data_IF_938388902901
#
_entry.id   IF_938388902901
#
_cell.length_a   1.000
_cell.length_b   1.000
_cell.length_c   1.000
_cell.angle_alpha   90.00
_cell.angle_beta   90.00
_cell.angle_gamma   90.00
#
_symmetry.space_group_name_H-M   'P 1'
#
loop_
_entity.id
_entity.type
_entity.pdbx_description
1 polymer ?
#
# COMPACT_ATOMS: atom_id res chain seq x y z
N UNK A 1 7.12 17.61 50.19
CA UNK A 1 5.95 16.89 49.52
C UNK A 1 4.99 17.89 48.79
N UNK A 2 5.66 17.56 47.10
CA UNK A 2 5.02 18.58 46.34
C UNK A 2 3.74 17.33 45.66
N UNK A 3 2.94 17.52 45.08
CA UNK A 3 2.30 16.42 44.26
C UNK A 3 2.75 16.33 42.97
N UNK A 4 2.92 15.48 42.10
CA UNK A 4 3.38 15.47 40.74
C UNK A 4 2.42 15.54 39.54
N UNK A 5 2.69 17.04 38.64
CA UNK A 5 1.51 17.38 37.85
C UNK A 5 0.57 17.12 37.22
N UNK A 6 -0.31 17.22 37.06
CA UNK A 6 -1.51 16.68 36.07
C UNK A 6 -1.03 15.95 34.92
N UNK A 7 -0.84 14.81 34.42
CA UNK A 7 -0.80 14.09 33.13
C UNK A 7 -1.42 14.79 31.85
N UNK A 8 -0.66 15.06 31.37
CA UNK A 8 -1.52 16.14 29.83
C UNK A 8 -2.30 15.14 29.05
N UNK A 9 -3.23 14.99 29.32
CA UNK A 9 -4.79 14.05 28.45
C UNK A 9 -4.16 14.43 27.07
N UNK A 10 -3.19 14.03 25.70
CA UNK A 10 -3.56 14.60 24.90
C UNK A 10 -4.59 13.89 24.01
N UNK A 11 -5.56 14.74 24.16
CA UNK A 11 -6.42 14.47 23.09
C UNK A 11 -6.36 14.00 21.96
N UNK A 12 -6.69 12.64 21.39
CA UNK A 12 -6.63 12.36 20.24
C UNK A 12 -7.59 13.39 19.33
N UNK A 13 -7.66 14.19 18.44
CA UNK A 13 -8.38 15.15 17.80
C UNK A 13 -9.89 13.56 17.16
N UNK A 14 -10.95 13.05 17.62
CA UNK A 14 -11.59 12.59 16.99
C UNK A 14 -11.99 12.80 15.91
N UNK A 15 -11.37 12.25 14.82
CA UNK A 15 -11.99 12.38 13.31
C UNK A 15 -13.01 11.78 12.78
N UNK A 16 -14.16 12.74 12.99
CA UNK A 16 -15.42 12.42 12.43
C UNK A 16 -15.01 11.86 11.02
N UNK A 17 -15.85 10.54 10.66
CA UNK A 17 -15.44 9.78 9.69
C UNK A 17 -16.67 10.83 8.76
N UNK A 18 -15.32 11.35 7.68
CA UNK A 18 -16.76 12.08 6.46
C UNK A 18 -16.53 13.54 6.23
N UNK A 19 -15.81 14.67 7.24
CA UNK A 19 -15.97 16.21 7.36
C UNK A 19 -14.68 16.37 6.25
N UNK A 20 -13.68 16.05 6.71
CA UNK A 20 -12.31 16.57 6.31
C UNK A 20 -11.47 15.77 5.25
N UNK A 21 -11.97 14.61 4.39
CA UNK A 21 -11.72 13.70 3.35
C UNK A 21 -12.47 14.94 2.03
N UNK A 22 -11.86 15.65 1.64
CA UNK A 22 -11.92 16.57 0.63
C UNK A 22 -11.28 15.26 -0.14
N UNK A 23 -12.25 14.48 -0.87
CA UNK A 23 -11.95 13.92 -2.19
C UNK A 23 -11.70 14.85 -3.20
N UNK A 24 -10.11 14.87 -3.22
CA UNK A 24 -10.30 15.68 -5.05
C UNK A 24 -10.83 15.39 -6.09
N UNK A 25 -12.01 15.98 -6.39
CA UNK A 25 -12.78 15.73 -7.44
C UNK A 25 -12.66 15.67 -8.93
N UNK A 26 -11.36 16.29 -9.44
CA UNK A 26 -10.94 16.09 -10.36
C UNK A 26 -8.85 14.98 -10.23
N UNK A 27 -9.30 13.84 -11.63
CA UNK A 27 -8.31 13.16 -11.71
C UNK A 27 -7.19 13.79 -12.37
N UNK A 28 -6.94 14.59 -11.28
CA UNK A 28 -5.30 15.42 -11.28
C UNK A 28 -4.23 13.95 -11.05
N UNK A 29 -3.33 14.02 -11.75
CA UNK A 29 -2.36 12.98 -11.34
C UNK A 29 -1.94 13.39 -10.41
N UNK A 30 -2.30 12.91 -9.26
CA UNK A 30 -1.51 12.90 -7.73
C UNK A 30 -0.36 13.28 -7.89
N UNK A 31 0.82 14.89 -8.00
CA UNK A 31 1.79 14.90 -7.67
C UNK A 31 3.02 13.26 -7.44
N UNK A 32 4.07 13.68 -7.51
CA UNK A 32 5.00 12.68 -7.42
C UNK A 32 5.22 12.36 -5.91
N UNK A 33 4.35 13.07 -4.80
CA UNK A 33 4.20 12.82 -3.40
C UNK A 33 3.41 11.02 -3.50
N UNK A 34 2.71 10.70 -4.39
CA UNK A 34 2.36 9.39 -4.45
C UNK A 34 2.92 8.14 -5.02
N UNK A 35 2.70 6.99 -4.33
CA UNK A 35 2.86 5.75 -5.00
C UNK A 35 1.50 4.64 -5.05
N UNK A 36 1.42 4.28 -6.68
CA UNK A 36 0.27 3.64 -7.24
C UNK A 36 0.76 2.40 -7.38
N UNK A 37 -0.61 1.35 -6.41
CA UNK A 37 -0.41 -0.19 -6.45
C UNK A 37 -1.32 -0.51 -7.93
N UNK A 38 -0.70 -1.21 -8.48
CA UNK A 38 -1.70 -2.00 -9.18
C UNK A 38 -1.88 -3.63 -9.30
N UNK A 39 -3.20 -3.81 -9.66
CA UNK A 39 -3.25 -5.74 -9.57
C UNK A 39 -3.51 -6.08 -10.97
N UNK A 40 -2.77 -7.04 -11.55
CA UNK A 40 -2.34 -7.63 -12.86
C UNK A 40 -4.01 -8.52 -13.53
N UNK A 41 -3.82 -9.15 -12.46
CA UNK A 41 -5.34 -9.73 -12.45
C UNK A 41 -7.01 -8.78 -13.23
N UNK A 42 -6.54 -7.49 -13.13
CA UNK A 42 -7.65 -6.59 -13.52
C UNK A 42 -7.01 -5.78 -15.03
N UNK A 43 -7.97 -5.24 -15.81
CA UNK A 43 -7.85 -4.86 -16.77
C UNK A 43 -7.69 -3.04 -16.41
N UNK A 44 -6.23 -2.63 -17.08
CA UNK A 44 -6.11 -0.95 -17.06
C UNK A 44 -7.56 -0.45 -17.63
N UNK A 45 -7.87 0.83 -17.31
CA UNK A 45 -7.58 1.47 -16.16
C UNK A 45 -8.31 1.31 -14.88
N UNK A 46 -8.88 0.18 -14.69
CA UNK A 46 -9.45 -0.22 -13.30
C UNK A 46 -8.72 -1.03 -12.61
N UNK A 47 -7.16 -1.61 -12.69
CA UNK A 47 -6.16 -1.96 -12.24
C UNK A 47 -5.48 -1.86 -10.82
N UNK A 48 -5.89 -0.09 -10.48
CA UNK A 48 -5.72 0.52 -9.72
C UNK A 48 -6.15 -0.18 -8.21
N UNK A 49 -5.57 -0.65 -7.24
CA UNK A 49 -5.52 -1.00 -5.83
C UNK A 49 -5.56 0.41 -4.69
N UNK A 50 -5.14 0.85 -5.22
CA UNK A 50 -4.90 2.06 -4.14
C UNK A 50 -3.95 3.07 -4.44
N UNK A 51 -3.59 4.07 -3.43
CA UNK A 51 -2.20 4.74 -3.52
C UNK A 51 -1.74 4.92 -2.04
N UNK A 52 -0.61 5.17 -1.94
CA UNK A 52 0.48 5.86 -0.42
C UNK A 52 0.82 6.76 -1.04
N UNK A 53 0.68 7.23 0.31
CA UNK A 53 1.57 8.82 0.44
C UNK A 53 3.12 8.45 0.60
N UNK A 54 3.98 9.05 0.16
CA UNK A 54 5.72 9.22 0.16
C UNK A 54 5.99 9.87 1.50
N UNK A 55 5.72 9.16 2.65
CA UNK A 55 5.74 9.57 4.08
C UNK A 55 7.54 9.17 4.77
N UNK A 56 8.35 8.23 3.58
CA UNK A 56 9.66 7.44 4.41
C UNK A 56 10.68 8.03 3.43
N UNK A 57 11.58 8.87 4.47
CA UNK A 57 12.68 9.19 4.08
C UNK A 57 13.90 8.23 4.12
N UNK A 58 14.50 8.13 2.73
CA UNK A 58 16.04 7.44 2.38
C UNK A 58 17.09 8.30 2.79
N UNK A 59 18.21 7.69 3.43
CA UNK A 59 19.46 8.67 3.94
C UNK A 59 19.75 9.27 2.69
N UNK A 60 19.95 9.63 1.35
CA UNK A 60 20.01 9.90 0.26
C UNK A 60 19.44 11.24 0.05
N UNK A 61 17.86 11.30 0.90
CA UNK A 61 16.94 12.71 1.26
C UNK A 61 15.34 12.27 0.27
N UNK A 62 15.06 11.05 -0.89
CA UNK A 62 14.28 10.88 -1.60
C UNK A 62 13.38 10.43 -0.58
N UNK A 63 12.07 10.63 -0.73
CA UNK A 63 11.08 10.57 -0.18
C UNK A 63 10.64 8.94 -1.04
N UNK A 64 9.66 8.19 -0.56
CA UNK A 64 8.76 7.00 -1.12
C UNK A 64 7.99 6.13 0.14
N UNK A 65 7.75 4.79 0.00
CA UNK A 65 7.10 3.96 0.91
C UNK A 65 7.58 3.01 1.10
N UNK A 66 7.81 2.81 2.71
CA UNK A 66 8.24 1.66 3.00
C UNK A 66 7.76 0.50 2.57
N UNK A 67 8.81 -0.44 2.33
CA UNK A 67 8.27 -1.56 1.34
C UNK A 67 6.88 -3.05 1.90
N UNK A 68 7.31 -3.21 3.10
CA UNK A 68 6.74 -3.80 4.06
C UNK A 68 5.11 -3.45 4.11
N UNK A 69 5.06 -2.05 4.15
CA UNK A 69 3.73 -1.60 4.32
C UNK A 69 2.92 -1.21 3.34
N UNK A 70 3.78 -1.09 1.96
CA UNK A 70 3.23 -1.40 0.60
C UNK A 70 2.87 -2.92 0.65
N UNK A 71 3.55 -3.99 0.97
CA UNK A 71 3.17 -5.01 0.69
C UNK A 71 2.18 -5.97 1.68
N UNK A 72 2.36 -5.65 3.41
CA UNK A 72 0.96 -6.03 3.32
C UNK A 72 -0.34 -5.07 3.06
N UNK A 73 -0.63 -3.53 2.56
CA UNK A 73 -1.53 -3.04 2.57
C UNK A 73 -1.98 -3.70 0.95
N UNK A 74 -1.23 -4.27 0.83
CA UNK A 74 -1.52 -4.83 -1.40
C UNK A 74 -2.26 -6.21 -0.70
N UNK A 75 -1.27 -7.28 0.32
CA UNK A 75 -2.01 -8.66 0.34
C UNK A 75 -3.48 -8.54 1.56
N UNK A 76 -3.56 -7.65 2.23
CA UNK A 76 -5.03 -7.60 2.58
C UNK A 76 -6.14 -6.62 1.28
N UNK A 77 -6.28 -5.70 0.89
CA UNK A 77 -6.47 -5.67 0.10
C UNK A 77 -7.24 -6.71 -1.55
N UNK A 78 -6.35 -7.59 -1.85
CA UNK A 78 -5.91 -8.38 -2.62
C UNK A 78 -6.77 -9.87 -2.10
N UNK A 79 -7.65 -9.57 -1.06
CA UNK A 79 -8.60 -10.70 -1.13
C UNK A 79 -7.51 -11.58 0.13
N UNK A 80 -6.31 -11.21 1.29
CA UNK A 80 -5.90 -11.62 2.23
C UNK A 80 -4.67 -12.65 1.36
N UNK A 81 -4.34 -12.44 0.19
CA UNK A 81 -3.58 -13.38 -0.61
C UNK A 81 -1.85 -12.50 -0.28
N UNK A 82 -1.74 -13.41 1.09
CA UNK A 82 -0.22 -13.11 1.47
C UNK A 82 0.98 -14.16 1.15
N UNK A 83 0.62 -14.53 -0.02
CA UNK A 83 1.22 -14.96 -1.08
C UNK A 83 1.85 -14.39 -1.83
N UNK A 84 1.45 -13.34 -2.29
CA UNK A 84 1.78 -11.87 -3.25
C UNK A 84 2.80 -11.49 -3.04
N UNK A 85 3.38 -10.94 -3.94
CA UNK A 85 4.59 -9.91 -4.15
C UNK A 85 4.31 -8.73 -4.93
N UNK A 86 5.23 -7.82 -4.67
CA UNK A 86 5.57 -6.21 -5.55
C UNK A 86 6.53 -6.56 -6.43
N UNK A 87 5.98 -6.03 -8.00
CA UNK A 87 6.85 -6.34 -8.95
C UNK A 87 7.00 -4.42 -9.37
N UNK A 88 8.15 -4.31 -10.07
CA UNK A 88 8.11 -3.13 -11.35
C UNK A 88 7.19 -3.59 -12.34
N UNK A 89 7.04 -4.28 -13.13
CA UNK A 89 6.05 -4.68 -14.22
C UNK A 89 4.92 -5.66 -13.49
N UNK A 90 3.92 -5.55 -14.74
CA UNK A 90 2.80 -6.41 -14.25
C UNK A 90 2.81 -8.18 -14.38
N UNK A 91 4.20 -7.86 -15.03
CA UNK A 91 4.11 -9.80 -15.69
C UNK A 91 5.88 -10.18 -14.94
N UNK A 92 6.14 -8.91 -13.71
CA UNK A 92 7.44 -9.00 -13.56
C UNK A 92 7.95 -10.09 -12.39
N UNK A 93 9.33 -10.30 -12.25
CA UNK A 93 9.46 -10.79 -11.21
C UNK A 93 9.65 -10.32 -9.90
N UNK A 94 9.35 -10.66 -8.64
CA UNK A 94 9.92 -10.14 -7.19
C UNK A 94 10.82 -8.97 -7.20
N UNK A 95 10.64 -7.75 -6.51
CA UNK A 95 11.49 -6.62 -6.31
C UNK A 95 12.76 -7.42 -5.21
N UNK A 96 14.14 -6.92 -5.84
CA UNK A 96 14.67 -7.64 -4.96
C UNK A 96 14.85 -6.32 -3.85
N UNK A 97 14.53 -6.74 -2.81
CA UNK A 97 14.54 -5.63 -1.59
C UNK A 97 14.63 -6.31 -0.40
N UNK A 98 15.19 -5.46 0.69
CA UNK A 98 14.50 -5.76 1.99
C UNK A 98 13.77 -5.47 2.42
N UNK A 99 12.93 -6.35 3.03
CA UNK A 99 11.58 -5.64 4.20
C UNK A 99 11.80 -4.09 4.40
N UNK A 100 12.65 -3.42 5.07
CA UNK A 100 13.21 -2.13 5.51
C UNK A 100 13.46 -1.09 3.84
N UNK A 101 13.62 -1.71 2.50
CA UNK A 101 13.40 -0.87 1.94
C UNK A 101 12.49 0.44 1.96
N UNK A 102 12.99 1.20 0.50
CA UNK A 102 12.38 2.48 0.46
C UNK A 102 11.87 2.48 -0.93
N UNK A 103 10.28 2.42 -1.36
CA UNK A 103 9.67 2.15 -2.76
C UNK A 103 9.87 3.67 -3.52
N UNK A 104 10.52 3.73 -4.35
CA UNK A 104 10.80 5.18 -5.37
C UNK A 104 10.04 5.74 -6.52
N UNK A 105 9.83 4.26 -7.05
CA UNK A 105 8.45 4.42 -8.50
C UNK A 105 7.44 4.96 -8.29
N UNK A 106 6.90 5.80 -8.86
CA UNK A 106 5.29 6.17 -9.04
C UNK A 106 4.31 4.98 -8.91
N UNK A 107 4.90 3.72 -9.77
CA UNK A 107 3.70 2.76 -9.53
C UNK A 107 4.48 1.62 -9.73
N UNK A 108 3.53 0.41 -8.70
CA UNK A 108 4.19 -1.06 -8.70
C UNK A 108 3.07 -1.80 -9.25
N UNK A 109 3.61 -2.74 -9.11
CA UNK A 109 2.22 -4.00 -9.59
C UNK A 109 2.11 -5.10 -7.60
N UNK A 110 1.31 -5.05 -7.41
CA UNK A 110 1.05 -6.60 -7.09
C UNK A 110 0.93 -7.64 -7.59
N UNK A 111 1.55 -8.69 -7.65
CA UNK A 111 1.30 -10.15 -8.39
C UNK A 111 1.06 -11.33 -7.27
N UNK A 112 0.14 -11.96 -7.52
CA UNK A 112 -0.12 -13.11 -6.60
C UNK A 112 0.21 -14.42 -7.28
N UNK A 113 0.65 -15.47 -7.15
CA UNK A 113 1.09 -16.09 -8.08
C UNK A 113 0.13 -17.35 -8.36
N UNK A 114 -0.35 -17.97 -9.92
CA UNK A 114 -1.20 -18.50 -9.32
C UNK A 114 -1.02 -19.59 -8.12
N UNK A 115 -2.26 -20.12 -7.65
CA UNK A 115 -2.13 -20.66 -6.77
C UNK A 115 -2.71 -22.38 -7.82
N UNK A 116 -1.86 -23.61 -7.75
CA UNK A 116 -2.34 -24.41 -8.17
C UNK A 116 -3.75 -24.91 -7.97
N UNK A 117 -4.18 -24.90 -8.41
CA UNK A 117 -5.74 -25.03 -9.08
C UNK A 117 -5.61 -26.40 -7.85
N UNK A 118 -6.74 -26.08 -7.27
CA UNK A 118 -7.34 -27.27 -6.28
C UNK A 118 -8.03 -28.58 -6.89
N UNK A 119 -7.16 -28.70 -8.22
CA UNK A 119 -8.03 -29.98 -8.65
C UNK A 119 -8.31 -30.95 -7.73
N UNK A 120 -9.31 -31.03 -8.25
CA UNK A 120 -10.00 -32.55 -6.68
C UNK A 120 -11.43 -32.24 -6.79
N UNK A 121 -12.56 -31.16 -7.43
CA UNK A 121 -13.51 -31.30 -7.56
C UNK A 121 -14.11 -32.53 -8.65
N UNK A 122 -14.66 -33.45 -8.20
CA UNK A 122 -15.09 -34.76 -9.28
C UNK A 122 -16.79 -34.11 -8.55
N UNK A 123 -17.57 -33.69 -9.42
CA UNK A 123 -18.52 -33.87 -9.33
C UNK A 123 -19.47 -35.29 -9.66
N UNK A 124 -20.16 -36.04 -8.36
CA UNK A 124 -20.48 -37.25 -8.36
C UNK A 124 -22.19 -37.25 -7.97
#
# INVERSE_FOLDING_TARGET
MHPPPPAAETSFATIQPGTDYEIPTSQESLPETFVTFCHPGYEAPFNKLFFLPRVEKTPNGSWGVHYLTALTACQIVANNAFDGYISDQADGAPLTTNPDSVLLRSRYFFIVPDRPERNGYHPG
#
